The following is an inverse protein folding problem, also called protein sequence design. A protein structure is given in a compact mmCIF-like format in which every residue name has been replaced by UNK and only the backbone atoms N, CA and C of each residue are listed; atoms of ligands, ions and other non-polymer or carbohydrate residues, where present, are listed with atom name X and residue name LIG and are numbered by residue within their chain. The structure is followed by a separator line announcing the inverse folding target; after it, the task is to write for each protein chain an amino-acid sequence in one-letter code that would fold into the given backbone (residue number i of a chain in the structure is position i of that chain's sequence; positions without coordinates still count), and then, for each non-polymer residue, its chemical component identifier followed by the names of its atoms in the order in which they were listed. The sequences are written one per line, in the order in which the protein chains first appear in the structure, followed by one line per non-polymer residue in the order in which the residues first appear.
data_IF_165831892334
#
_entry.id   IF_165831892334
#
_cell.length_a   1.000
_cell.length_b   1.000
_cell.length_c   1.000
_cell.angle_alpha   90.00
_cell.angle_beta   90.00
_cell.angle_gamma   90.00
#
_symmetry.space_group_name_H-M   'P 1'
#
loop_
_entity.id
_entity.type
_entity.pdbx_description
1 polymer ?
#
# COMPACT_ATOMS: atom_id res chain seq x y z
N UNK A 1 -29.55 50.71 -19.15
CA UNK A 1 -28.84 49.71 -20.21
C UNK A 1 -27.53 49.38 -19.52
N UNK A 2 -27.75 48.40 -18.53
CA UNK A 2 -26.61 47.54 -17.62
C UNK A 2 -26.60 46.54 -17.07
N UNK A 3 -26.32 45.55 -17.53
CA UNK A 3 -26.87 44.18 -17.19
C UNK A 3 -25.98 43.34 -18.11
N UNK A 4 -24.81 43.02 -18.48
CA UNK A 4 -24.50 41.92 -19.21
C UNK A 4 -22.60 41.84 -19.03
N UNK A 5 -22.19 42.88 -18.14
CA UNK A 5 -21.08 42.41 -18.13
C UNK A 5 -20.26 41.98 -16.82
N UNK A 6 -20.91 41.42 -16.03
CA UNK A 6 -20.03 41.11 -14.06
C UNK A 6 -20.46 39.45 -14.27
N UNK A 7 -21.71 39.19 -15.41
CA UNK A 7 -21.63 37.51 -14.85
C UNK A 7 -20.87 36.88 -16.02
N UNK A 8 -20.20 37.63 -17.49
CA UNK A 8 -18.82 36.74 -17.83
C UNK A 8 -17.69 36.38 -17.15
N UNK A 9 -17.43 37.71 -16.33
CA UNK A 9 -16.10 37.05 -15.58
C UNK A 9 -16.17 36.23 -14.48
N UNK A 10 -17.63 36.56 -14.04
CA UNK A 10 -17.68 35.78 -12.64
C UNK A 10 -18.18 33.88 -13.11
N UNK A 11 -18.71 33.79 -14.41
CA UNK A 11 -18.80 32.39 -15.04
C UNK A 11 -17.51 31.79 -15.24
N UNK A 12 -16.26 32.72 -15.76
CA UNK A 12 -15.26 32.50 -16.50
C UNK A 12 -14.17 32.28 -15.13
N UNK A 13 -14.09 32.81 -13.96
CA UNK A 13 -13.51 32.23 -12.83
C UNK A 13 -13.93 31.53 -12.43
N UNK A 14 -15.16 31.17 -12.18
CA UNK A 14 -16.08 29.65 -11.36
C UNK A 14 -15.37 28.66 -12.98
N UNK A 15 -15.43 28.73 -13.86
CA UNK A 15 -14.75 27.31 -15.19
C UNK A 15 -13.90 27.30 -14.81
N UNK A 16 -12.75 28.74 -14.96
CA UNK A 16 -11.42 28.29 -14.36
C UNK A 16 -11.10 28.09 -13.24
N UNK A 17 -11.29 28.07 -11.58
CA UNK A 17 -11.53 27.54 -10.47
C UNK A 17 -11.86 26.02 -10.51
N UNK A 18 -13.31 25.79 -11.34
CA UNK A 18 -13.75 24.45 -11.29
C UNK A 18 -12.81 23.53 -12.38
N UNK A 19 -12.06 24.09 -13.25
CA UNK A 19 -11.25 23.24 -14.50
C UNK A 19 -10.19 23.00 -13.19
N UNK A 20 -9.50 24.31 -12.60
CA UNK A 20 -8.07 24.19 -11.58
C UNK A 20 -8.30 23.14 -10.88
N UNK A 21 -9.72 22.93 -9.63
CA UNK A 21 -10.04 22.59 -8.92
C UNK A 21 -10.26 20.84 -9.35
N UNK A 22 -10.77 20.58 -10.98
CA UNK A 22 -10.52 19.74 -11.45
C UNK A 22 -9.53 18.78 -11.92
N UNK A 23 -9.11 19.98 -12.16
CA UNK A 23 -7.66 19.50 -12.98
C UNK A 23 -6.45 18.55 -11.77
N UNK A 24 -6.93 19.87 -10.82
CA UNK A 24 -5.61 19.30 -9.27
C UNK A 24 -6.71 18.19 -8.80
N UNK A 25 -7.92 17.96 -8.82
CA UNK A 25 -8.27 16.62 -8.23
C UNK A 25 -8.19 15.48 -9.10
N UNK A 26 -8.24 15.30 -10.43
CA UNK A 26 -7.46 14.52 -11.39
C UNK A 26 -6.36 14.46 -10.89
N UNK A 27 -5.24 15.09 -10.90
CA UNK A 27 -3.45 14.72 -10.57
C UNK A 27 -3.60 13.99 -9.32
N UNK A 28 -4.44 14.50 -8.47
CA UNK A 28 -4.24 14.29 -6.66
C UNK A 28 -4.55 12.93 -7.28
N UNK A 29 -5.92 12.50 -7.75
CA UNK A 29 -6.02 10.98 -8.09
C UNK A 29 -5.48 10.28 -8.42
N UNK A 30 -4.84 10.80 -9.78
CA UNK A 30 -3.84 10.50 -10.47
C UNK A 30 -2.38 10.27 -9.26
N UNK A 31 -1.57 10.88 -8.82
CA UNK A 31 -0.72 10.78 -7.55
C UNK A 31 -0.79 9.47 -6.82
N UNK A 32 -2.75 9.37 -6.04
CA UNK A 32 -2.67 8.45 -5.04
C UNK A 32 -2.84 7.04 -5.53
N UNK A 33 -3.23 7.06 -6.97
CA UNK A 33 -2.93 5.09 -7.60
C UNK A 33 -1.83 5.24 -7.75
N UNK A 34 -0.55 6.58 -7.92
CA UNK A 34 0.89 5.86 -8.84
C UNK A 34 1.78 5.80 -6.75
N UNK A 35 0.94 6.44 -5.74
CA UNK A 35 1.86 6.38 -5.41
C UNK A 35 1.21 4.51 -4.38
N UNK A 36 -0.22 4.34 -4.32
CA UNK A 36 -0.55 3.08 -4.20
C UNK A 36 -0.03 1.91 -5.00
N UNK A 37 0.34 2.05 -6.40
CA UNK A 37 0.96 1.25 -7.10
C UNK A 37 2.42 1.02 -7.12
N UNK A 38 3.34 1.87 -6.49
CA UNK A 38 4.50 2.02 -6.24
C UNK A 38 4.87 2.06 -4.88
N UNK A 39 3.77 2.18 -4.02
CA UNK A 39 3.82 1.38 -2.21
C UNK A 39 4.23 0.13 -1.72
N UNK A 40 5.10 -0.03 -1.68
CA UNK A 40 5.61 -1.58 -1.35
C UNK A 40 5.80 -1.76 0.08
N UNK A 41 4.91 -2.76 0.28
CA UNK A 41 5.51 -3.13 2.36
C UNK A 41 6.84 -2.99 2.34
N UNK A 42 8.04 -3.57 1.85
CA UNK A 42 9.59 -3.43 1.56
C UNK A 42 10.31 -3.85 3.54
N UNK A 43 10.62 -3.47 4.16
CA UNK A 43 11.22 -3.91 5.41
C UNK A 43 10.07 -3.37 6.81
N UNK A 44 8.99 -2.50 5.78
CA UNK A 44 7.97 -1.77 6.91
C UNK A 44 7.18 -2.96 7.56
N UNK A 45 6.72 -3.46 8.79
CA UNK A 45 5.62 -4.13 9.37
C UNK A 45 4.33 -4.30 8.64
N UNK A 46 3.51 -5.11 7.88
CA UNK A 46 1.96 -5.02 7.96
C UNK A 46 1.58 -3.91 8.15
N UNK A 47 0.89 -4.03 9.69
CA UNK A 47 0.61 -2.53 10.15
C UNK A 47 0.86 -1.61 9.96
N UNK A 48 1.83 -1.28 9.51
CA UNK A 48 2.27 0.55 9.01
C UNK A 48 2.40 0.53 7.86
N UNK A 49 1.86 -0.23 6.66
CA UNK A 49 2.05 -0.26 5.30
C UNK A 49 0.14 -0.49 5.08
N UNK A 50 -0.67 -1.78 6.07
CA UNK A 50 -2.00 -1.00 6.32
C UNK A 50 -2.55 0.06 6.61
N UNK A 51 -1.91 0.92 7.20
CA UNK A 51 -2.04 2.24 7.73
C UNK A 51 -1.91 3.22 6.62
N UNK A 52 -0.58 3.11 6.18
CA UNK A 52 -0.54 4.69 5.41
C UNK A 52 -1.47 3.72 3.76
N UNK A 53 -2.16 2.54 3.27
CA UNK A 53 -2.93 2.26 2.52
C UNK A 53 -4.15 3.53 2.77
N UNK A 54 -4.99 2.83 4.00
CA UNK A 54 -5.92 2.96 4.81
C UNK A 54 -5.89 4.54 4.36
N UNK A 55 -5.12 5.27 4.63
CA UNK A 55 -4.67 6.84 4.50
C UNK A 55 -4.72 7.35 3.37
N UNK A 56 -4.52 6.21 2.43
CA UNK A 56 -4.66 7.29 0.91
C UNK A 56 -6.07 7.05 0.35
N UNK A 57 -6.49 5.74 0.92
CA UNK A 57 -8.03 5.38 0.49
C UNK A 57 -9.17 6.55 1.01
N UNK A 58 -8.65 6.81 2.60
CA UNK A 58 -9.51 7.73 3.73
C UNK A 58 -9.37 9.23 2.63
N UNK A 59 -7.84 9.80 1.86
CA UNK A 59 -7.84 11.26 0.82
C UNK A 59 -8.89 10.67 -0.06
N UNK A 60 -8.71 9.52 -0.83
CA UNK A 60 -9.40 9.19 -2.46
C UNK A 60 -11.02 9.20 -2.16
N UNK A 61 -11.38 8.70 -0.88
CA UNK A 61 -12.60 8.76 -0.43
C UNK A 61 -13.31 10.39 -0.06
N UNK A 62 -12.41 11.08 0.75
CA UNK A 62 -12.68 12.71 0.80
C UNK A 62 -12.84 13.23 -0.30
N UNK A 63 -12.38 13.01 -1.65
CA UNK A 63 -12.31 14.02 -2.80
C UNK A 63 -13.75 13.14 -3.50
N UNK A 64 -14.14 12.06 -3.23
CA UNK A 64 -15.21 11.59 -3.79
C UNK A 64 -15.29 10.89 -4.86
N UNK A 65 -14.05 10.28 -4.48
CA UNK A 65 -13.72 9.10 -5.44
C UNK A 65 -13.30 7.80 -4.68
N UNK A 66 -14.18 6.97 -4.35
CA UNK A 66 -13.96 5.67 -3.85
C UNK A 66 -13.32 4.68 -5.01
N UNK A 67 -12.73 4.18 -4.26
CA UNK A 67 -11.68 2.87 -4.92
C UNK A 67 -12.88 1.31 -4.71
N UNK A 68 -12.90 1.05 -5.92
CA UNK A 68 -12.97 -0.01 -5.98
C UNK A 68 -13.05 -1.70 -5.04
N UNK A 69 -14.30 -2.07 -4.82
CA UNK A 69 -13.02 -3.16 -3.81
C UNK A 69 -12.36 -3.90 -4.38
N UNK A 70 -12.76 -4.35 -5.57
CA UNK A 70 -11.89 -5.35 -6.27
C UNK A 70 -10.11 -4.99 -6.36
N UNK A 71 -10.05 -3.46 -6.98
CA UNK A 71 -8.75 -2.58 -6.84
C UNK A 71 -8.01 -2.63 -5.82
N UNK A 72 -9.02 -2.48 -4.48
CA UNK A 72 -8.45 -2.20 -3.07
C UNK A 72 -7.22 -3.47 -3.22
N UNK A 73 -8.25 -4.75 -3.24
CA UNK A 73 -7.30 -6.20 -2.96
C UNK A 73 -6.21 -5.82 -4.05
N UNK A 74 -6.41 -6.20 -5.49
CA UNK A 74 -5.41 -6.09 -5.86
C UNK A 74 -4.55 -5.27 -6.04
N UNK A 75 -4.26 -3.62 -5.56
CA UNK A 75 -3.33 -3.09 -5.25
C UNK A 75 -2.64 -3.50 -3.96
N UNK A 76 -3.67 -3.32 -2.52
CA UNK A 76 -2.90 -4.11 -1.82
C UNK A 76 -2.07 -5.64 -1.87
N UNK A 77 -2.60 -6.21 -2.08
CA UNK A 77 -1.63 -7.74 -2.71
C UNK A 77 -0.10 -7.20 -3.31
N UNK A 78 -0.46 -6.33 -5.18
CA UNK A 78 1.12 -5.78 -5.54
C UNK A 78 2.15 -5.30 -4.45
N UNK A 79 0.96 -4.41 -3.52
CA UNK A 79 1.96 -3.52 -2.36
C UNK A 79 3.11 -4.64 -1.40
N UNK A 80 2.59 -5.66 -0.91
CA UNK A 80 3.29 -6.69 -0.14
C UNK A 80 4.26 -7.18 -0.88
N UNK A 81 4.80 -6.67 -1.93
CA UNK A 81 5.62 -7.19 -2.31
C UNK A 81 6.00 -8.35 -2.35
N UNK A 82 7.70 -8.95 -2.80
CA UNK A 82 7.88 -10.59 -3.53
C UNK A 82 7.91 -11.58 -2.07
N UNK A 83 8.12 -10.79 -0.91
CA UNK A 83 8.08 -11.85 0.58
C UNK A 83 6.49 -12.36 0.27
N UNK A 84 5.50 -11.58 -0.01
CA UNK A 84 4.59 -12.33 0.45
C UNK A 84 3.66 -12.81 -1.14
N UNK A 85 4.71 -13.08 -2.23
CA UNK A 85 4.10 -13.72 -3.40
C UNK A 85 3.29 -14.76 -3.56
N UNK A 86 4.10 -15.88 -2.52
CA UNK A 86 3.44 -16.72 -2.61
C UNK A 86 1.69 -16.25 -1.92
N UNK A 87 1.41 -16.00 -0.85
CA UNK A 87 0.14 -15.27 -0.11
C UNK A 87 -0.71 -14.60 -0.74
N UNK A 88 -0.28 -13.55 -2.27
CA UNK A 88 -0.74 -12.87 -3.20
C UNK A 88 -1.22 -13.60 -4.32
N UNK A 89 -0.97 -14.61 -4.81
CA UNK A 89 -1.25 -15.51 -6.03
C UNK A 89 -1.46 -16.63 -5.17
N UNK A 90 -1.61 -17.33 -3.94
CA UNK A 90 -2.86 -18.25 -3.55
C UNK A 90 -4.24 -17.15 -3.35
N UNK A 91 -4.20 -15.70 -3.26
CA UNK A 91 -5.33 -14.92 -2.90
C UNK A 91 -6.43 -14.77 -4.03
N UNK A 92 -5.23 -14.30 -4.93
CA UNK A 92 -5.79 -14.05 -6.59
C UNK A 92 -5.97 -15.54 -7.06
N UNK A 93 -5.72 -16.64 -6.80
CA UNK A 93 -6.27 -18.15 -7.41
C UNK A 93 -7.67 -17.96 -6.94
N UNK A 94 -8.14 -17.73 -5.46
CA UNK A 94 -9.78 -18.06 -5.20
C UNK A 94 -10.49 -17.00 -6.53
N UNK A 95 -11.49 -18.24 -6.39
CA UNK A 95 -12.40 -17.79 -7.53
C UNK A 95 -13.45 -16.44 -6.51
N UNK A 96 -13.33 -16.48 -5.55
CA UNK A 96 -14.26 -15.08 -4.81
C UNK A 96 -13.07 -14.23 -4.58
N UNK A 97 -12.73 -12.89 -4.70
CA UNK A 97 -11.65 -12.16 -4.49
C UNK A 97 -12.18 -11.96 -2.80
N UNK A 98 -11.05 -11.83 -1.80
CA UNK A 98 -12.09 -11.50 -0.56
C UNK A 98 -11.40 -10.05 -0.05
N UNK A 99 -12.76 -9.40 0.45
CA UNK A 99 -12.94 -8.10 1.33
C UNK A 99 -11.17 -7.89 1.39
N UNK A 100 -10.66 -6.72 1.50
CA UNK A 100 -9.72 -5.83 1.88
C UNK A 100 -9.91 -5.99 3.79
N UNK A 101 -11.11 -6.16 4.11
CA UNK A 101 -11.53 -6.80 5.99
C UNK A 101 -10.71 -7.73 5.76
N UNK A 102 -10.96 -8.89 5.63
CA UNK A 102 -10.31 -10.58 5.86
C UNK A 102 -9.14 -10.43 4.92
N UNK A 103 -8.43 -9.64 3.96
CA UNK A 103 -7.08 -9.92 3.41
C UNK A 103 -6.06 -8.90 4.25
N UNK A 104 -6.35 -8.07 5.47
CA UNK A 104 -5.05 -7.75 6.53
C UNK A 104 -5.49 -8.62 7.64
N UNK A 105 -5.95 -9.50 8.48
CA UNK A 105 -5.75 -10.77 9.43
C UNK A 105 -5.20 -11.82 8.91
N UNK A 106 -5.36 -11.91 7.27
CA UNK A 106 -4.76 -13.08 7.08
C UNK A 106 -3.38 -12.74 6.66
N UNK A 107 -2.72 -11.56 6.20
CA UNK A 107 -1.35 -10.80 6.07
C UNK A 107 -0.98 -10.65 6.95
N UNK A 108 -1.26 -10.42 8.35
CA UNK A 108 -0.55 -10.18 9.62
C UNK A 108 -0.39 -11.41 10.09
N UNK A 109 -1.42 -12.80 9.59
CA UNK A 109 -0.73 -14.22 10.45
C UNK A 109 0.27 -14.81 9.42
N UNK A 110 0.09 -14.08 8.60
CA UNK A 110 1.12 -14.98 7.41
C UNK A 110 2.35 -14.07 7.92
N UNK A 111 2.41 -13.22 8.17
CA UNK A 111 3.94 -12.36 8.72
C UNK A 111 4.58 -13.18 9.97
N UNK A 112 3.17 -13.14 10.95
CA UNK A 112 3.76 -14.00 12.26
C UNK A 112 4.12 -15.39 12.09
N UNK A 113 3.47 -15.91 11.06
CA UNK A 113 4.05 -17.52 10.63
C UNK A 113 5.36 -16.99 9.91
N UNK A 114 5.80 -15.92 8.79
CA UNK A 114 7.41 -16.46 8.49
C UNK A 114 8.24 -15.95 9.09
N UNK A 115 8.10 -15.29 10.41
CA UNK A 115 8.88 -14.47 11.69
C UNK A 115 8.95 -15.77 12.66
N UNK A 116 7.99 -16.81 12.30
CA UNK A 116 8.16 -17.96 13.82
C UNK A 116 9.18 -19.03 12.70
N UNK A 117 9.28 -18.79 11.47
CA UNK A 117 9.93 -19.98 10.67
C UNK A 117 11.62 -19.07 10.40
N UNK A 118 11.74 -18.07 10.72
CA UNK A 118 12.99 -17.06 10.08
C UNK A 118 13.53 -17.29 11.61
N UNK A 119 12.80 -17.29 12.85
CA UNK A 119 13.37 -17.88 14.21
C UNK A 119 13.81 -19.07 14.72
N UNK A 120 13.40 -19.94 13.49
CA UNK A 120 13.94 -21.12 13.86
C UNK A 120 14.97 -21.67 12.81
N UNK A 121 15.04 -20.70 12.42
CA UNK A 121 16.92 -21.07 11.38
C UNK A 121 18.08 -20.22 12.27
N UNK A 122 19.18 -21.35 12.90
CA UNK A 122 19.97 -20.91 13.30
C UNK A 122 21.17 -20.40 12.75
N UNK A 123 21.51 -18.94 12.11
CA UNK A 123 22.13 -18.38 11.40
C UNK A 123 23.56 -19.41 11.42
N UNK A 124 24.05 -19.56 10.47
CA UNK A 124 25.21 -20.47 9.83
C UNK A 124 26.74 -19.66 10.15
N UNK A 125 26.71 -18.15 10.49
CA UNK A 125 27.58 -17.47 11.02
C UNK A 125 28.11 -17.91 12.57
N UNK A 126 27.20 -17.98 13.33
CA UNK A 126 27.47 -18.11 14.55
C UNK A 126 28.07 -19.70 15.10
N UNK A 127 28.06 -20.50 13.96
CA UNK A 127 28.81 -21.99 14.62
C UNK A 127 30.29 -21.97 13.97
N UNK A 128 30.82 -21.14 13.61
CA UNK A 128 32.63 -21.53 12.91
C UNK A 128 33.06 -20.64 14.28
N UNK A 129 32.44 -20.41 15.12
CA UNK A 129 33.38 -18.51 15.96
C UNK A 129 33.58 -19.70 17.48
N UNK A 130 33.40 -20.81 17.27
CA UNK A 130 33.31 -21.07 19.00
C UNK A 130 34.55 -22.82 18.71
N UNK A 131 35.12 -22.44 18.00
CA UNK A 131 36.30 -23.56 18.12
C UNK A 131 37.09 -23.65 17.74
N UNK A 132 37.94 -22.19 17.82
CA UNK A 132 39.25 -22.03 17.86
C UNK A 132 40.28 -22.24 19.37
N UNK A 133 39.64 -22.45 20.17
CA UNK A 133 40.22 -22.01 21.81
C UNK A 133 41.04 -23.60 22.10
N UNK A 134 40.99 -24.35 21.23
CA UNK A 134 42.10 -25.52 21.97
C UNK A 134 43.19 -26.39 21.08
N UNK A 135 44.32 -25.60 21.16
CA UNK A 135 45.61 -26.07 20.28
C UNK A 135 46.29 -24.47 20.82
N UNK A 136 46.62 -24.71 22.28
CA UNK A 136 47.84 -24.64 23.22
C UNK A 136 47.76 -24.83 24.73
N UNK A 137 48.15 -25.90 24.88
CA UNK A 137 49.64 -25.92 26.03
C UNK A 137 49.99 -27.01 26.17
N UNK A 138 51.68 -26.97 25.98
CA UNK A 138 53.15 -27.38 26.84
C UNK A 138 52.79 -29.18 26.85
#
# INVERSE_FOLDING_TARGET
MGEVVELSTSLEVRVALENTFSHRSKAHEIRFKDDLQLMKQGTRSVLEYVRAFKALRDQLHAIGRPVDGTDKVHWFLRGLGSEFSSFSTTQMALTHLPCFADLVPKAKSFELFQKSLELAAPSPAVFVATNSNLAKSN
#
